data_IF_837098212050
#
_entry.id   IF_837098212050
#
_cell.length_a   1.000
_cell.length_b   1.000
_cell.length_c   1.000
_cell.angle_alpha   90.00
_cell.angle_beta   90.00
_cell.angle_gamma   90.00
#
_symmetry.space_group_name_H-M   'P 1'
#
loop_
_entity.id
_entity.type
_entity.pdbx_description
1 polymer ?
#
# COMPACT_ATOMS: atom_id res chain seq x y z
N UNK A 1 2.94 2.05 7.11
CA UNK A 1 3.04 0.94 6.97
C UNK A 1 4.40 0.24 7.06
N UNK A 2 4.89 -0.95 7.47
CA UNK A 2 6.05 -1.85 7.83
C UNK A 2 6.05 -3.10 7.26
N UNK A 3 7.12 -3.02 6.38
CA UNK A 3 7.54 -4.32 5.74
C UNK A 3 8.36 -5.02 5.84
N UNK A 4 8.77 -6.86 6.69
CA UNK A 4 9.52 -6.65 6.65
C UNK A 4 10.29 -7.83 5.83
N UNK A 5 11.24 -8.10 5.55
CA UNK A 5 11.50 -9.11 4.18
C UNK A 5 13.22 -9.28 4.87
N UNK A 6 13.45 -10.59 4.38
CA UNK A 6 15.29 -11.20 4.33
C UNK A 6 15.55 -11.68 2.41
N UNK A 7 16.68 -11.35 2.74
CA UNK A 7 17.62 -11.71 0.62
C UNK A 7 17.42 -12.84 1.24
N UNK A 8 17.47 -13.49 0.25
CA UNK A 8 17.89 -15.04 0.15
C UNK A 8 19.21 -15.53 0.49
N UNK A 9 20.02 -14.30 0.33
CA UNK A 9 21.37 -14.29 0.40
C UNK A 9 22.19 -14.71 1.98
N UNK A 10 22.85 -16.10 1.88
CA UNK A 10 23.63 -16.36 3.54
C UNK A 10 24.06 -14.52 3.96
N UNK A 11 24.12 -14.24 5.37
CA UNK A 11 24.47 -13.25 5.93
C UNK A 11 23.53 -12.03 5.43
N UNK A 12 22.21 -11.97 5.16
CA UNK A 12 21.71 -10.86 4.96
C UNK A 12 20.84 -10.60 6.07
N UNK A 13 21.00 -8.91 6.28
CA UNK A 13 20.34 -8.44 7.44
C UNK A 13 18.51 -8.69 7.01
N UNK A 14 18.17 -8.18 8.32
CA UNK A 14 16.72 -8.32 8.05
C UNK A 14 16.21 -6.70 7.55
N UNK A 15 15.63 -6.96 6.89
CA UNK A 15 15.53 -5.06 6.17
C UNK A 15 13.80 -5.16 6.35
N UNK A 16 13.72 -3.67 7.03
CA UNK A 16 12.22 -3.36 7.11
C UNK A 16 12.15 -1.92 6.39
N UNK A 17 10.88 -1.72 5.69
CA UNK A 17 10.77 -0.86 5.15
C UNK A 17 9.39 -0.24 5.79
N UNK A 18 9.02 1.62 6.01
CA UNK A 18 8.49 1.86 6.67
C UNK A 18 7.99 2.67 5.93
N UNK A 19 6.92 2.67 5.24
CA UNK A 19 6.33 3.88 4.29
C UNK A 19 4.81 4.24 5.30
N UNK A 20 5.14 5.42 5.30
CA UNK A 20 4.17 6.93 5.60
C UNK A 20 3.18 7.59 4.94
N UNK A 21 1.80 7.74 5.11
CA UNK A 21 0.95 7.95 4.67
C UNK A 21 1.37 9.42 3.57
N UNK A 22 2.01 10.22 3.96
CA UNK A 22 2.62 11.02 3.16
C UNK A 22 3.32 10.89 2.58
N UNK A 23 3.68 9.66 2.21
CA UNK A 23 4.79 9.20 0.90
C UNK A 23 6.03 9.46 1.04
N UNK A 24 6.80 9.75 2.83
CA UNK A 24 8.15 9.34 3.21
C UNK A 24 8.31 7.79 3.77
N UNK A 25 9.25 7.23 2.56
CA UNK A 25 9.97 6.00 2.88
C UNK A 25 11.03 5.90 3.87
N UNK A 26 11.50 5.07 4.77
CA UNK A 26 12.58 4.93 5.69
C UNK A 26 12.88 3.11 5.46
N UNK A 27 14.21 3.32 5.42
CA UNK A 27 14.55 1.90 5.07
C UNK A 27 15.19 1.33 6.34
N UNK A 28 15.11 0.19 7.23
CA UNK A 28 16.01 0.00 8.53
C UNK A 28 17.00 -1.74 7.80
N UNK A 29 17.82 -1.78 8.42
CA UNK A 29 18.46 -2.63 8.56
C UNK A 29 19.45 -3.24 9.98
N UNK A 30 18.76 -4.15 10.08
CA UNK A 30 19.19 -4.77 11.71
C UNK A 30 18.78 -3.29 12.88
N UNK A 31 17.69 -2.77 12.89
CA UNK A 31 17.02 -1.63 13.42
C UNK A 31 17.76 -0.35 13.51
N UNK A 32 18.91 -0.27 12.51
CA UNK A 32 19.60 1.01 11.70
C UNK A 32 18.88 1.54 10.65
N UNK A 33 18.22 2.56 10.64
CA UNK A 33 17.71 3.87 9.61
C UNK A 33 19.02 3.81 8.42
N UNK A 34 18.87 2.95 7.21
CA UNK A 34 19.59 3.37 6.03
C UNK A 34 19.85 4.59 5.71
N UNK A 35 21.05 4.91 5.37
CA UNK A 35 21.37 6.21 4.53
C UNK A 35 20.57 6.40 3.15
N UNK A 36 20.11 7.26 2.52
CA UNK A 36 19.53 7.57 1.46
C UNK A 36 20.46 7.97 0.71
N UNK A 37 20.46 7.78 -0.55
CA UNK A 37 21.65 8.35 -1.32
C UNK A 37 20.87 9.41 -2.37
N UNK A 38 22.03 10.62 -2.81
CA UNK A 38 21.10 11.55 -3.26
C UNK A 38 21.52 11.36 -4.96
N UNK A 39 21.16 10.08 -5.29
CA UNK A 39 21.25 9.52 -6.84
C UNK A 39 20.02 9.71 -7.50
N UNK A 40 20.07 8.88 -8.79
CA UNK A 40 18.75 9.40 -9.37
C UNK A 40 17.99 8.05 -8.71
N UNK A 41 16.81 8.19 -8.39
CA UNK A 41 16.12 6.92 -7.76
C UNK A 41 16.30 6.97 -6.51
N UNK A 42 16.66 7.63 -5.93
CA UNK A 42 17.31 8.09 -4.85
C UNK A 42 16.81 6.42 -3.57
N UNK A 43 18.06 5.99 -3.79
CA UNK A 43 18.09 4.49 -3.52
C UNK A 43 19.09 4.69 -2.19
N UNK A 44 18.03 3.98 -0.85
CA UNK A 44 18.55 2.93 0.22
C UNK A 44 20.32 2.54 0.05
N UNK A 45 21.04 2.83 0.60
CA UNK A 45 22.16 1.66 1.39
C UNK A 45 22.00 0.99 2.33
N UNK A 46 22.27 -0.42 2.21
CA UNK A 46 22.40 -1.26 3.26
C UNK A 46 23.76 -2.12 2.67
N UNK A 47 24.22 -2.48 4.71
CA UNK A 47 25.35 -2.85 4.63
C UNK A 47 25.30 -4.56 4.83
N UNK A 48 25.70 -5.49 3.82
CA UNK A 48 25.66 -6.79 3.87
C UNK A 48 26.36 -7.82 5.27
N UNK A 49 25.98 -8.51 5.51
CA UNK A 49 27.08 -8.99 6.66
C UNK A 49 28.65 -9.55 6.31
N UNK A 50 28.85 -9.75 4.88
CA UNK A 50 29.37 -10.17 4.15
C UNK A 50 30.94 -8.65 4.37
N UNK A 51 30.11 -7.43 4.46
CA UNK A 51 30.87 -5.83 4.47
C UNK A 51 30.63 -5.63 3.24
N UNK A 52 29.95 -5.99 2.35
CA UNK A 52 29.54 -5.68 1.12
C UNK A 52 28.13 -4.49 1.56
N UNK A 53 28.24 -3.41 0.70
CA UNK A 53 27.04 -2.71 0.15
C UNK A 53 26.32 -2.96 -1.32
N UNK A 54 24.47 -2.82 -0.34
CA UNK A 54 23.78 -2.99 -1.64
C UNK A 54 22.78 -1.93 -2.00
N UNK A 55 22.35 -1.40 -2.65
CA UNK A 55 21.44 -0.39 -3.47
C UNK A 55 19.85 -0.62 -3.40
N UNK A 56 19.30 -0.85 -2.42
CA UNK A 56 17.86 -0.78 -2.52
C UNK A 56 16.72 0.48 -2.68
N UNK A 57 16.20 0.18 -4.33
CA UNK A 57 14.91 1.24 -4.78
C UNK A 57 13.81 1.20 -4.48
N UNK A 58 13.54 1.67 -3.42
CA UNK A 58 11.73 1.46 -3.26
C UNK A 58 10.90 2.63 -4.45
N UNK A 59 10.13 1.77 -5.14
CA UNK A 59 9.60 2.61 -5.94
C UNK A 59 7.74 2.71 -6.04
N UNK A 60 7.12 3.11 -5.53
CA UNK A 60 5.96 3.58 -5.85
C UNK A 60 5.10 3.46 -7.08
N UNK A 61 3.74 2.65 -6.64
CA UNK A 61 2.65 1.73 -7.79
C UNK A 61 1.84 2.54 -7.51
N UNK A 62 1.50 3.40 -9.12
CA UNK A 62 0.04 4.21 -9.13
C UNK A 62 -1.09 3.31 -8.66
N UNK A 63 -1.39 2.44 -8.44
CA UNK A 63 -2.65 1.87 -7.93
C UNK A 63 -2.08 1.07 -6.97
N UNK A 64 -1.74 1.09 -6.08
CA UNK A 64 -0.77 -0.08 -5.01
C UNK A 64 0.19 0.47 -3.78
N UNK A 65 -0.83 0.49 -2.90
CA UNK A 65 -0.24 0.86 -1.61
C UNK A 65 1.45 0.31 -1.35
N UNK A 66 1.12 -0.88 -1.65
CA UNK A 66 2.61 -2.02 -1.53
C UNK A 66 3.47 -1.55 -2.66
N UNK A 67 4.89 -0.55 -1.87
CA UNK A 67 5.90 -0.19 -2.96
C UNK A 67 6.27 -1.69 -3.67
N UNK A 68 6.92 -1.37 -4.79
CA UNK A 68 8.09 -2.25 -5.73
C UNK A 68 9.32 -2.31 -4.87
N UNK A 69 10.11 -3.35 -4.60
CA UNK A 69 11.55 -3.21 -3.83
C UNK A 69 12.38 -4.25 -4.81
N UNK A 70 13.38 -2.58 -5.35
CA UNK A 70 14.47 -3.54 -6.25
C UNK A 70 15.68 -3.48 -5.40
N UNK A 71 16.10 -4.53 -5.76
CA UNK A 71 17.29 -5.03 -5.04
C UNK A 71 18.60 -5.97 -6.10
N UNK A 72 19.67 -5.02 -6.32
CA UNK A 72 20.64 -5.53 -7.62
C UNK A 72 19.85 -5.80 -8.84
N UNK A 73 19.01 -4.70 -9.10
CA UNK A 73 18.18 -5.05 -10.44
C UNK A 73 16.99 -6.36 -10.08
N UNK A 74 16.92 -6.95 -9.02
CA UNK A 74 15.80 -8.11 -9.11
C UNK A 74 14.48 -7.27 -8.21
N UNK A 75 13.34 -7.82 -8.52
CA UNK A 75 12.25 -6.93 -7.79
C UNK A 75 11.96 -7.83 -6.41
N UNK A 76 11.94 -7.57 -5.79
CA UNK A 76 11.64 -8.06 -4.78
C UNK A 76 9.83 -7.69 -4.32
N UNK A 77 9.09 -9.01 -4.07
CA UNK A 77 7.86 -9.21 -3.54
C UNK A 77 7.53 -9.25 -2.46
N UNK A 78 7.31 -7.61 -1.98
CA UNK A 78 6.51 -7.59 -0.55
C UNK A 78 5.52 -8.09 0.02
N UNK A 79 4.45 -8.38 -1.23
CA UNK A 79 3.07 -8.82 -1.06
C UNK A 79 2.79 -9.94 -2.45
N UNK A 80 1.77 -10.69 -2.41
CA UNK A 80 1.32 -11.25 -3.24
C UNK A 80 0.85 -9.75 -4.13
N UNK A 81 0.90 -9.79 -5.76
CA UNK A 81 0.55 -9.10 -6.83
C UNK A 81 -0.79 -9.22 -7.03
N UNK A 82 -1.45 -7.98 -7.09
CA UNK A 82 -3.02 -7.93 -6.94
C UNK A 82 -3.45 -8.69 -8.56
N UNK A 83 -4.27 -9.45 -9.05
CA UNK A 83 -4.64 -9.45 -10.85
C UNK A 83 -5.51 -8.87 -10.94
N UNK A 84 -5.50 -8.50 -12.18
CA UNK A 84 -6.22 -7.71 -13.31
C UNK A 84 -7.65 -6.87 -12.77
N UNK A 85 -8.63 -8.48 -12.53
CA UNK A 85 -9.54 -8.31 -11.99
C UNK A 85 -9.67 -7.93 -10.31
N UNK A 86 -9.14 -7.78 -9.92
CA UNK A 86 -8.83 -7.70 -8.02
C UNK A 86 -8.68 -6.27 -8.35
N UNK A 87 -7.59 -5.17 -8.96
CA UNK A 87 -7.71 -4.05 -9.30
C UNK A 87 -9.17 -3.71 -9.32
N UNK A 88 -10.39 -4.36 -10.42
CA UNK A 88 -11.37 -3.55 -10.91
C UNK A 88 -12.63 -3.55 -9.51
N UNK A 89 -12.26 -4.83 -9.21
CA UNK A 89 -13.40 -5.29 -7.85
C UNK A 89 -13.33 -4.02 -6.71
N UNK A 90 -11.59 -3.97 -6.39
CA UNK A 90 -11.70 -3.56 -5.24
C UNK A 90 -11.56 -1.99 -5.53
N UNK A 91 -11.30 -1.83 -6.75
CA UNK A 91 -11.08 -0.08 -6.62
C UNK A 91 -12.80 0.75 -7.34
N UNK A 92 -13.67 -0.53 -6.81
CA UNK A 92 -15.32 0.42 -7.24
C UNK A 92 -15.36 1.09 -6.73
N UNK A 93 -14.84 1.34 -5.03
CA UNK A 93 -15.26 2.90 -4.38
C UNK A 93 -14.83 4.16 -4.64
N UNK A 94 -13.77 4.12 -5.62
CA UNK A 94 -12.72 5.17 -6.22
C UNK A 94 -14.71 6.26 -7.07
N UNK A 95 -15.34 5.64 -7.50
CA UNK A 95 -16.45 6.51 -8.32
C UNK A 95 -17.42 7.35 -7.02
N UNK A 96 -16.98 6.72 -5.70
CA UNK A 96 -17.40 8.27 -4.94
C UNK A 96 -16.24 9.22 -5.14
N UNK A 97 -15.23 9.76 -5.90
CA UNK A 97 -14.66 10.42 -5.75
C UNK A 97 -15.71 11.71 -6.56
N UNK A 98 -16.57 11.30 -7.14
CA UNK A 98 -16.93 12.37 -8.15
C UNK A 98 -18.18 13.30 -7.20
N UNK A 99 -18.06 12.72 -5.86
CA UNK A 99 -18.89 13.26 -4.91
C UNK A 99 -18.44 14.36 -4.01
N UNK A 100 -16.86 14.27 -4.45
CA UNK A 100 -16.03 15.61 -3.61
C UNK A 100 -15.08 15.17 -2.56
N UNK A 101 -14.71 16.11 -2.00
CA UNK A 101 -13.64 15.67 -0.94
C UNK A 101 -14.05 14.86 -0.20
N UNK A 102 -15.21 14.41 0.39
CA UNK A 102 -15.36 13.40 1.50
C UNK A 102 -15.73 12.02 0.48
N UNK A 103 -16.09 12.26 -0.50
CA UNK A 103 -16.70 10.71 -1.71
C UNK A 103 -15.01 10.50 -1.70
N UNK A 104 -14.24 11.35 -2.17
CA UNK A 104 -12.73 11.05 -2.22
C UNK A 104 -12.28 10.07 -1.03
N UNK A 105 -12.08 10.52 0.14
CA UNK A 105 -11.78 10.27 1.18
C UNK A 105 -12.10 8.75 1.78
N UNK A 106 -13.41 8.43 1.49
CA UNK A 106 -14.47 7.44 1.77
C UNK A 106 -13.84 6.40 0.75
N UNK A 107 -13.77 6.47 -0.70
CA UNK A 107 -13.63 6.39 -1.86
C UNK A 107 -12.16 5.71 -1.87
N UNK A 108 -10.84 6.07 -1.32
CA UNK A 108 -9.65 6.02 -1.15
C UNK A 108 -9.55 5.13 -0.06
N UNK A 109 -10.54 5.05 0.75
CA UNK A 109 -10.12 4.47 2.07
C UNK A 109 -10.98 3.09 1.87
N UNK A 110 -12.13 2.88 1.23
CA UNK A 110 -12.77 1.57 0.78
C UNK A 110 -11.73 1.02 -0.22
N UNK A 111 -11.26 1.52 -0.75
CA UNK A 111 -10.32 0.68 -2.37
C UNK A 111 -8.95 0.10 -1.06
N UNK A 112 -8.24 0.71 -0.43
CA UNK A 112 -7.34 0.47 0.23
C UNK A 112 -7.70 -0.65 1.29
N UNK A 113 -9.09 -0.92 1.42
CA UNK A 113 -9.24 -1.82 2.30
C UNK A 113 -9.30 -3.07 1.73
N UNK A 114 -9.96 -2.95 0.64
CA UNK A 114 -10.49 -4.26 -0.32
C UNK A 114 -9.28 -4.47 -0.77
N UNK A 115 -8.15 -3.49 -1.30
CA UNK A 115 -6.80 -4.38 -1.66
C UNK A 115 -6.09 -4.98 -0.55
N UNK A 116 -6.58 -4.30 0.55
CA UNK A 116 -6.00 -5.15 1.75
C UNK A 116 -6.52 -6.85 1.95
N UNK A 117 -7.88 -7.08 1.77
CA UNK A 117 -8.58 -8.26 1.58
C UNK A 117 -7.83 -8.90 0.56
N UNK A 118 -7.97 -8.33 -0.41
CA UNK A 118 -7.75 -9.33 -1.61
C UNK A 118 -6.51 -10.14 -1.59
N UNK A 119 -5.23 -9.28 -1.27
CA UNK A 119 -3.52 -9.99 -0.23
C UNK A 119 -3.96 -11.03 0.74
N UNK A 120 -5.13 -10.87 1.44
CA UNK A 120 -4.91 -11.62 2.44
C UNK A 120 -4.57 -13.10 2.09
N UNK A 121 -4.41 -14.16 2.95
CA UNK A 121 -3.82 -15.61 2.40
C UNK A 121 -5.28 -16.00 3.34
N UNK A 122 -6.62 -15.77 2.49
CA UNK A 122 -7.91 -16.86 2.78
C UNK A 122 -8.52 -17.16 1.29
N UNK A 123 -9.84 -18.02 1.66
CA UNK A 123 -10.46 -18.17 0.57
C UNK A 123 -11.66 -17.49 -0.23
N UNK A 124 -11.07 -17.66 -1.41
CA UNK A 124 -11.87 -16.43 -2.43
C UNK A 124 -13.36 -16.12 -1.92
N UNK A 125 -14.50 -17.33 -1.45
CA UNK A 125 -15.71 -16.68 -1.76
C UNK A 125 -15.81 -15.52 -0.34
N UNK A 126 -14.62 -15.96 1.07
CA UNK A 126 -14.51 -15.33 2.31
C UNK A 126 -14.02 -13.75 1.67
N UNK A 127 -13.29 -13.96 0.72
CA UNK A 127 -12.94 -12.05 0.13
C UNK A 127 -13.56 -11.60 -0.37
N UNK A 128 -14.61 -11.93 -1.45
CA UNK A 128 -15.11 -11.58 -2.15
C UNK A 128 -17.11 -11.19 -1.42
N UNK A 129 -16.86 -11.96 -0.21
CA UNK A 129 -17.65 -11.20 0.35
C UNK A 129 -17.36 -9.78 1.36
N UNK A 130 -16.41 -10.13 1.54
CA UNK A 130 -15.42 -8.90 2.59
C UNK A 130 -15.60 -7.48 1.55
N UNK A 131 -15.13 -7.77 0.44
CA UNK A 131 -15.00 -6.78 -0.66
C UNK A 131 -15.99 -6.30 -0.99
N UNK A 132 -17.46 -6.91 -1.45
CA UNK A 132 -18.51 -6.81 -1.51
C UNK A 132 -19.26 -5.67 0.20
N UNK A 133 -18.94 -6.63 0.86
CA UNK A 133 -19.47 -5.34 2.41
C UNK A 133 -19.16 -4.17 2.61
N UNK A 134 -17.51 -4.24 2.43
CA UNK A 134 -16.67 -2.77 2.21
C UNK A 134 -17.29 -2.23 1.32
N UNK A 135 -17.34 -2.48 -0.05
CA UNK A 135 -18.00 -1.51 -0.93
C UNK A 135 -19.21 -1.07 -0.70
N UNK A 136 -20.11 -1.81 -0.41
CA UNK A 136 -21.57 -1.45 0.11
C UNK A 136 -21.55 -0.39 1.10
N UNK A 137 -20.97 -0.92 2.45
CA UNK A 137 -20.72 0.25 3.62
C UNK A 137 -19.89 1.52 3.17
N UNK A 138 -19.20 1.50 2.10
CA UNK A 138 -18.65 2.71 1.50
C UNK A 138 -19.45 4.04 0.92
N UNK A 139 -20.49 3.11 -0.26
CA UNK A 139 -21.56 3.88 -0.63
C UNK A 139 -22.41 4.64 0.54
N UNK A 140 -23.07 3.82 1.53
CA UNK A 140 -23.91 3.53 2.68
C UNK A 140 -23.12 4.67 3.50
N UNK A 141 -21.89 4.82 3.81
CA UNK A 141 -21.39 5.89 4.76
C UNK A 141 -21.22 7.27 3.96
N UNK A 142 -21.19 7.36 2.56
CA UNK A 142 -21.13 8.59 1.87
C UNK A 142 -22.33 9.36 1.80
N UNK A 143 -23.43 8.28 1.88
CA UNK A 143 -24.91 8.81 1.54
C UNK A 143 -25.01 9.94 2.73
N UNK A 144 -25.07 8.89 3.95
CA UNK A 144 -25.33 9.41 5.77
C UNK A 144 -24.86 10.74 5.66
N UNK A 145 -23.51 10.65 5.23
CA UNK A 145 -22.92 12.07 5.29
C UNK A 145 -23.17 13.03 4.46
N UNK A 146 -23.77 12.90 3.02
CA UNK A 146 -24.08 13.51 2.88
C UNK A 146 -25.57 14.40 2.47
N UNK A 147 -26.17 13.30 3.06
CA UNK A 147 -27.58 13.72 3.31
C UNK A 147 -27.71 14.35 4.35
N UNK A 148 -26.72 14.04 6.00
CA UNK A 148 -26.84 15.05 6.91
C UNK A 148 -26.03 16.32 6.61
N UNK A 149 -25.18 16.43 5.85
CA UNK A 149 -24.62 18.25 5.49
C UNK A 149 -25.83 18.52 4.89
N UNK A 150 -26.80 17.97 3.85
CA UNK A 150 -27.40 18.86 3.08
C UNK A 150 -28.77 18.94 4.23
N UNK A 151 -29.05 18.43 4.89
CA UNK A 151 -29.86 18.47 6.00
C UNK A 151 -29.67 19.95 7.00
N UNK A 152 -28.34 20.25 7.14
CA UNK A 152 -27.77 20.69 7.89
C UNK A 152 -27.39 22.36 7.18
N UNK A 153 -27.00 22.19 5.86
CA UNK A 153 -27.42 23.41 5.13
C UNK A 153 -27.96 23.66 4.55
N UNK A 154 -29.05 23.43 4.03
CA UNK A 154 -30.82 22.88 3.17
C UNK A 154 -31.32 23.54 4.29
N UNK A 155 -30.94 24.53 5.83
CA UNK A 155 -32.06 25.07 6.29
C UNK A 155 -31.49 26.80 6.31
#
# INVERSE_FOLDING_TARGET
MRFKFKLQEEGSPEIEIEKSFFGKVKVYYNEKEAERLNEKGKPFLIRMGDGKEKKIFVQDVYLDYVPKVIVDGKEINLARKLIWYEYLLGGIPLILISGGMIGALIGILGVYLNFMVMRARSFTAIKALYVAGITIFSFLLYLVIALTLQSLIGR
#
